data_IF_642243782226
#
_entry.id   IF_642243782226
#
_cell.length_a   1.000
_cell.length_b   1.000
_cell.length_c   1.000
_cell.angle_alpha   90.00
_cell.angle_beta   90.00
_cell.angle_gamma   90.00
#
_symmetry.space_group_name_H-M   'P 1'
#
loop_
_entity.id
_entity.type
_entity.pdbx_description
1 polymer ?
#
# COMPACT_ATOMS: atom_id res chain seq x y z
N UNK A 1 23.62 -31.10 -4.12
CA UNK A 1 21.99 -30.71 -4.46
C UNK A 1 22.33 -29.91 -2.70
N UNK A 2 22.94 -28.70 -2.28
CA UNK A 2 22.49 -28.14 -0.93
C UNK A 2 21.01 -27.63 -1.06
N UNK A 3 20.08 -27.63 0.09
CA UNK A 3 19.11 -27.07 0.39
C UNK A 3 18.99 -25.94 0.46
N UNK A 4 17.70 -24.96 -0.54
CA UNK A 4 18.01 -23.89 -0.57
C UNK A 4 16.94 -23.61 0.46
N UNK A 5 17.79 -23.23 1.89
CA UNK A 5 16.90 -22.35 2.56
C UNK A 5 16.13 -21.12 2.39
N UNK A 6 14.45 -21.89 2.49
CA UNK A 6 13.88 -20.84 2.08
C UNK A 6 13.89 -19.64 3.28
N UNK A 7 13.97 -18.02 2.33
CA UNK A 7 13.77 -17.13 3.30
C UNK A 7 12.71 -16.81 3.96
N UNK A 8 12.52 -16.64 4.88
CA UNK A 8 11.11 -15.84 5.45
C UNK A 8 10.45 -15.08 5.01
N UNK A 9 9.50 -14.72 4.34
CA UNK A 9 8.72 -13.74 4.11
C UNK A 9 8.47 -13.05 5.09
N UNK A 10 8.94 -11.64 5.46
CA UNK A 10 7.65 -11.28 6.41
C UNK A 10 7.53 -9.96 5.88
N UNK A 11 6.08 -9.04 6.39
CA UNK A 11 5.74 -7.67 6.26
C UNK A 11 7.04 -6.80 6.24
N UNK A 12 6.92 -5.78 5.37
CA UNK A 12 7.98 -4.89 5.62
C UNK A 12 7.63 -3.34 5.91
N UNK A 13 6.65 -3.15 5.88
CA UNK A 13 5.70 -1.77 6.51
C UNK A 13 4.25 -2.51 6.70
N UNK A 14 3.56 -1.60 7.17
CA UNK A 14 1.97 -1.43 7.42
C UNK A 14 1.31 -0.22 7.70
N UNK A 15 0.39 0.53 7.39
CA UNK A 15 -0.05 1.55 7.44
C UNK A 15 -1.38 1.15 7.77
N UNK A 16 -2.11 1.44 9.40
CA UNK A 16 -3.32 0.66 10.03
C UNK A 16 -3.95 1.72 10.14
N UNK A 17 -5.81 1.28 9.91
CA UNK A 17 -6.43 2.17 10.15
C UNK A 17 -6.51 3.39 9.22
N UNK A 18 -6.18 3.44 8.04
CA UNK A 18 -5.98 4.72 7.65
C UNK A 18 -7.92 4.67 6.71
N UNK A 19 -8.19 6.18 6.59
CA UNK A 19 -9.56 6.58 6.18
C UNK A 19 -9.65 6.50 4.73
N UNK A 20 -9.99 5.88 3.79
CA UNK A 20 -10.39 6.56 2.33
C UNK A 20 -10.84 8.21 1.65
N UNK A 21 -9.94 8.37 1.32
CA UNK A 21 -10.41 10.20 0.93
C UNK A 21 -11.12 10.63 -0.17
N UNK A 22 -10.89 9.50 -0.68
CA UNK A 22 -11.44 9.82 -2.32
C UNK A 22 -11.43 8.18 -3.09
N UNK A 23 -12.35 8.49 -4.13
CA UNK A 23 -12.29 6.92 -5.10
C UNK A 23 -12.57 7.45 -6.33
N UNK A 24 -11.66 7.20 -7.28
CA UNK A 24 -12.73 7.15 -9.10
C UNK A 24 -12.53 6.11 -10.06
N UNK A 25 -13.73 5.81 -10.29
CA UNK A 25 -13.89 4.83 -11.34
C UNK A 25 -13.33 4.37 -12.41
N UNK A 26 -13.29 5.80 -12.82
CA UNK A 26 -12.53 6.13 -14.42
C UNK A 26 -11.08 6.52 -14.04
N UNK A 27 -10.27 7.03 -13.06
CA UNK A 27 -9.00 6.74 -12.58
C UNK A 27 -8.14 5.76 -12.89
N UNK A 28 -7.55 5.46 -14.11
CA UNK A 28 -6.36 4.30 -14.34
C UNK A 28 -5.30 5.09 -13.89
N UNK A 29 -5.22 4.65 -12.76
CA UNK A 29 -3.83 4.52 -11.62
C UNK A 29 -3.80 3.78 -10.96
N UNK A 30 -3.15 3.44 -9.61
CA UNK A 30 -2.50 2.98 -8.15
C UNK A 30 -3.21 3.56 -7.24
N UNK A 31 -2.90 3.19 -5.77
CA UNK A 31 -3.21 3.46 -4.42
C UNK A 31 -2.54 5.09 -4.59
N UNK A 32 -2.75 5.96 -4.55
CA UNK A 32 -2.35 7.24 -4.05
C UNK A 32 -2.12 7.81 -2.39
N UNK A 33 -1.11 7.75 -2.00
CA UNK A 33 -0.59 8.07 -0.73
C UNK A 33 -0.24 9.24 -0.20
N UNK A 34 -0.94 9.98 0.85
CA UNK A 34 0.06 11.31 1.29
C UNK A 34 1.72 10.66 1.34
N UNK A 35 2.05 12.04 1.18
CA UNK A 35 3.86 11.59 1.29
C UNK A 35 4.43 11.50 2.84
N UNK A 36 3.24 11.89 3.75
CA UNK A 36 3.42 12.01 4.93
C UNK A 36 3.45 10.71 5.13
N UNK A 37 2.16 9.86 4.84
CA UNK A 37 1.87 8.42 5.45
C UNK A 37 3.27 7.75 4.41
N UNK A 38 3.84 7.70 3.42
CA UNK A 38 4.61 6.85 3.03
C UNK A 38 5.66 7.07 3.92
N UNK A 39 6.25 8.35 4.28
CA UNK A 39 7.39 8.37 4.94
C UNK A 39 7.23 7.57 6.46
N UNK A 40 5.93 7.90 7.02
CA UNK A 40 5.87 7.53 8.40
C UNK A 40 5.64 5.91 8.51
N UNK A 41 5.58 4.80 7.47
CA UNK A 41 5.93 3.76 7.24
C UNK A 41 6.73 3.38 7.24
N UNK A 42 7.64 3.82 5.92
CA UNK A 42 8.74 4.07 5.34
C UNK A 42 8.28 3.42 3.94
N UNK A 43 7.41 3.55 3.36
CA UNK A 43 7.15 2.89 1.66
C UNK A 43 7.75 3.91 0.76
N UNK A 44 8.51 3.46 -0.06
CA UNK A 44 8.89 3.69 -1.19
C UNK A 44 7.78 3.87 -2.20
N UNK A 45 7.91 5.09 -3.52
CA UNK A 45 7.23 5.64 -4.50
C UNK A 45 7.12 4.48 -5.42
N UNK A 46 6.39 3.73 -5.86
CA UNK A 46 6.15 2.53 -6.53
C UNK A 46 6.40 1.63 -6.19
N UNK A 47 6.56 1.11 -4.99
CA UNK A 47 6.53 0.05 -4.21
C UNK A 47 5.24 -1.34 -4.33
N UNK A 48 4.91 -2.16 -4.52
CA UNK A 48 3.88 -2.74 -4.68
C UNK A 48 3.67 -3.03 -2.88
N UNK A 49 2.03 -2.85 -2.84
CA UNK A 49 1.51 -2.90 -1.63
C UNK A 49 0.32 -3.70 -1.69
N UNK A 50 -0.17 -4.50 -0.38
CA UNK A 50 -1.17 -5.21 -0.83
C UNK A 50 -2.28 -4.28 0.50
N UNK A 51 -3.23 -4.19 -0.09
CA UNK A 51 -4.77 -3.41 0.27
C UNK A 51 -5.86 -4.35 1.18
N UNK A 52 -5.89 -4.19 2.34
CA UNK A 52 -6.64 -4.97 3.34
C UNK A 52 -7.88 -4.00 3.40
N UNK A 53 -9.18 -3.67 2.53
CA UNK A 53 -10.32 -3.50 3.03
C UNK A 53 -10.98 -3.81 3.80
N UNK A 54 -11.11 -3.19 5.12
CA UNK A 54 -11.74 -3.65 6.73
C UNK A 54 -13.21 -3.96 6.03
N UNK A 55 -13.74 -2.57 5.85
CA UNK A 55 -15.16 -2.39 5.94
C UNK A 55 -15.74 -3.18 5.10
N UNK A 56 -15.33 -3.16 3.43
CA UNK A 56 -15.84 -4.29 2.27
C UNK A 56 -15.44 -5.94 2.15
N UNK A 57 -13.96 -5.83 3.08
CA UNK A 57 -13.36 -6.95 2.30
C UNK A 57 -12.72 -7.57 1.88
N UNK A 58 -13.23 -6.36 0.88
CA UNK A 58 -11.81 -6.64 -0.77
C UNK A 58 -10.86 -6.76 -0.06
N UNK A 59 -9.94 -7.82 -0.96
CA UNK A 59 -8.16 -7.86 -0.43
C UNK A 59 -7.81 -7.60 -2.36
N UNK A 60 -6.57 -6.81 -2.00
CA UNK A 60 -6.02 -7.01 -3.52
C UNK A 60 -4.33 -5.81 -3.21
N UNK A 61 -4.01 -6.21 -4.80
CA UNK A 61 -2.34 -5.99 -4.71
C UNK A 61 -2.36 -4.40 -5.80
N UNK A 62 -1.32 -3.67 -5.84
CA UNK A 62 -1.10 -3.00 -6.11
C UNK A 62 0.17 -1.80 -5.89
N UNK A 63 0.18 -0.67 -6.38
CA UNK A 63 1.78 -0.20 -5.95
C UNK A 63 1.27 1.27 -5.24
N UNK A 64 2.27 2.02 -4.68
CA UNK A 64 1.92 3.17 -3.79
C UNK A 64 2.29 4.63 -4.96
N UNK A 65 1.75 4.92 -5.29
CA UNK A 65 1.76 6.45 -5.82
C UNK A 65 1.72 7.76 -4.95
N UNK A 66 2.97 8.94 -5.07
CA UNK A 66 2.92 9.55 -3.96
C UNK A 66 2.17 10.96 -4.10
N UNK A 67 0.96 11.28 -3.49
CA UNK A 67 0.63 12.61 -3.21
C UNK A 67 0.52 13.23 -2.33
N UNK A 68 -0.31 14.58 -2.40
CA UNK A 68 -0.71 15.19 -0.83
C UNK A 68 -0.66 14.65 0.34
N UNK A 69 -0.62 15.49 0.97
CA UNK A 69 -0.07 15.08 2.91
C UNK A 69 -1.85 14.58 3.04
N UNK A 70 -1.91 13.44 3.78
CA UNK A 70 -3.23 13.10 4.32
C UNK A 70 -3.83 12.17 3.04
N UNK A 71 -3.65 12.67 1.84
CA UNK A 71 -4.68 11.85 0.95
C UNK A 71 -4.55 10.18 1.10
N UNK A 72 -5.48 9.44 0.96
CA UNK A 72 -5.54 7.88 0.34
C UNK A 72 -6.80 7.59 -0.35
N UNK A 73 -6.32 7.57 -1.84
CA UNK A 73 -7.32 7.85 -2.81
C UNK A 73 -6.81 6.81 -3.95
#
# INVERSE_FOLDING_TARGET
MTLLNAMPMVPRAKAHGLVVTGKNLNYYGSLTLGVDILKAVGLYPLERVWVYNVTGGVRFSTYALPGPGGVVA
#
